data_IF_735915778506
#
_entry.id   IF_735915778506
#
_cell.length_a   1.000
_cell.length_b   1.000
_cell.length_c   1.000
_cell.angle_alpha   90.00
_cell.angle_beta   90.00
_cell.angle_gamma   90.00
#
_symmetry.space_group_name_H-M   'P 1'
#
loop_
_entity.id
_entity.type
_entity.pdbx_description
1 polymer ?
#
# COMPACT_ATOMS: atom_id res chain seq x y z
N UNK A 1 5.66 57.23 -51.49
CA UNK A 1 5.66 56.04 -50.84
C UNK A 1 4.25 56.13 -49.98
N UNK A 2 3.61 55.07 -50.26
CA UNK A 2 2.97 54.27 -49.31
C UNK A 2 2.29 53.08 -49.24
N UNK A 3 3.36 51.63 -48.75
CA UNK A 3 2.70 50.48 -49.82
C UNK A 3 1.88 49.89 -48.81
N UNK A 4 0.81 50.05 -49.32
CA UNK A 4 -0.60 49.32 -48.58
C UNK A 4 -0.99 48.04 -48.49
N UNK A 5 -0.93 47.27 -47.04
CA UNK A 5 -0.99 46.31 -46.75
C UNK A 5 -2.01 45.64 -47.41
N UNK A 6 -2.07 44.54 -47.97
CA UNK A 6 -3.17 43.94 -48.18
C UNK A 6 -3.86 42.90 -47.18
N UNK A 7 -4.91 42.80 -46.76
CA UNK A 7 -5.48 42.34 -45.50
C UNK A 7 -5.57 40.81 -46.27
N UNK A 8 -4.82 40.26 -45.39
CA UNK A 8 -4.57 38.41 -46.43
C UNK A 8 -6.45 37.95 -45.97
N UNK A 9 -6.66 36.68 -46.94
CA UNK A 9 -7.98 36.72 -47.44
C UNK A 9 -8.38 35.44 -46.10
N UNK A 10 -10.04 35.81 -46.28
CA UNK A 10 -10.50 35.33 -45.06
C UNK A 10 -10.22 33.68 -45.06
N UNK A 11 -9.74 33.23 -46.12
CA UNK A 11 -9.28 31.87 -46.09
C UNK A 11 -7.81 31.65 -45.70
N UNK A 12 -7.09 32.14 -45.68
CA UNK A 12 -5.98 32.40 -45.01
C UNK A 12 -6.17 32.41 -43.61
N UNK A 13 -6.98 33.53 -42.83
CA UNK A 13 -6.79 33.60 -41.68
C UNK A 13 -7.86 32.20 -40.78
N UNK A 14 -8.68 31.43 -42.04
CA UNK A 14 -9.47 30.68 -41.13
C UNK A 14 -8.99 29.21 -41.08
N UNK A 15 -7.42 29.07 -42.04
CA UNK A 15 -6.73 27.77 -42.30
C UNK A 15 -5.58 28.14 -40.89
N UNK A 16 -4.95 29.04 -40.71
CA UNK A 16 -4.17 29.56 -39.79
C UNK A 16 -5.23 29.52 -38.19
N UNK A 17 -6.17 29.84 -37.71
CA UNK A 17 -7.22 29.64 -36.66
C UNK A 17 -7.41 28.09 -36.25
N UNK A 18 -7.28 27.02 -38.00
CA UNK A 18 -7.56 25.96 -37.35
C UNK A 18 -6.37 25.19 -37.57
N UNK A 19 -5.07 25.49 -37.76
CA UNK A 19 -3.81 25.24 -37.71
C UNK A 19 -3.56 25.41 -35.79
N UNK A 20 -3.87 26.43 -35.74
CA UNK A 20 -3.56 26.69 -34.06
C UNK A 20 -5.01 26.14 -33.38
N UNK A 21 -6.07 25.70 -33.97
CA UNK A 21 -6.40 24.58 -32.76
C UNK A 21 -6.25 23.49 -32.83
N UNK A 22 -5.61 22.99 -34.24
CA UNK A 22 -5.24 21.72 -33.91
C UNK A 22 -3.75 21.92 -33.33
N UNK A 23 -2.91 22.71 -33.16
CA UNK A 23 -1.83 22.41 -32.17
C UNK A 23 -2.26 22.98 -30.99
N UNK A 24 -3.11 23.68 -30.62
CA UNK A 24 -3.70 23.78 -29.19
C UNK A 24 -4.39 22.23 -28.55
N UNK A 25 -5.05 21.48 -29.47
CA UNK A 25 -5.61 20.68 -29.02
C UNK A 25 -4.30 19.51 -29.20
N UNK A 26 -2.78 19.37 -29.69
CA UNK A 26 -2.05 18.46 -29.60
C UNK A 26 -1.80 18.76 -28.12
N UNK A 27 -1.24 20.10 -27.94
CA UNK A 27 -1.00 20.32 -26.72
C UNK A 27 -1.84 20.48 -25.58
N UNK A 28 -2.78 20.43 -25.34
CA UNK A 28 -3.96 20.21 -24.61
C UNK A 28 -4.59 18.41 -24.09
N UNK A 29 -3.29 17.72 -25.42
CA UNK A 29 -3.61 16.12 -24.95
C UNK A 29 -2.19 15.66 -24.19
N UNK A 30 -1.42 16.33 -23.82
CA UNK A 30 -0.24 16.24 -22.65
C UNK A 30 -0.60 16.77 -21.03
N UNK A 31 -1.75 16.31 -21.19
CA UNK A 31 -1.91 16.01 -19.88
C UNK A 31 -0.86 15.36 -19.02
N UNK A 32 0.19 16.27 -18.11
CA UNK A 32 1.02 15.14 -17.73
C UNK A 32 0.07 14.57 -16.39
N UNK A 33 -0.18 12.99 -16.73
CA UNK A 33 -0.53 11.90 -16.00
C UNK A 33 -0.10 12.76 -14.34
N UNK A 34 -1.09 12.91 -13.52
CA UNK A 34 -1.00 13.64 -12.02
C UNK A 34 0.51 12.73 -11.73
N UNK A 35 1.09 13.08 -11.53
CA UNK A 35 2.44 12.30 -10.53
C UNK A 35 1.81 11.30 -9.49
N UNK A 36 1.48 10.15 -9.29
CA UNK A 36 0.89 9.72 -8.83
C UNK A 36 1.98 9.50 -7.73
N UNK A 37 2.06 10.29 -7.12
CA UNK A 37 2.83 10.13 -5.33
C UNK A 37 2.13 8.67 -5.05
N UNK A 38 2.89 7.50 -4.90
CA UNK A 38 2.77 7.07 -3.70
C UNK A 38 3.25 6.87 -2.56
N UNK A 39 2.76 6.62 -1.32
CA UNK A 39 3.65 6.90 -0.20
C UNK A 39 3.66 5.64 -0.22
N UNK A 40 4.68 4.94 -0.73
CA UNK A 40 5.95 4.17 0.20
C UNK A 40 6.71 3.69 1.73
N UNK A 41 6.03 3.09 2.65
CA UNK A 41 6.34 3.00 3.90
C UNK A 41 7.92 2.71 3.73
N UNK A 42 8.65 3.04 4.63
CA UNK A 42 9.91 1.93 4.75
C UNK A 42 9.81 0.90 5.51
N UNK A 43 10.35 -0.01 5.15
CA UNK A 43 10.72 -1.83 5.64
C UNK A 43 9.86 -1.78 6.89
N UNK A 44 11.06 -0.80 8.10
CA UNK A 44 10.18 -1.30 9.13
C UNK A 44 9.73 -0.06 9.62
N UNK A 45 8.87 -0.02 10.42
CA UNK A 45 7.90 1.39 10.81
C UNK A 45 7.64 1.37 12.36
N UNK A 46 8.18 2.47 12.97
CA UNK A 46 7.70 2.30 14.43
C UNK A 46 6.61 3.20 14.47
N UNK A 47 5.40 3.34 15.33
CA UNK A 47 4.29 4.11 15.62
C UNK A 47 4.38 3.95 17.16
N UNK A 48 5.03 5.56 17.70
CA UNK A 48 5.22 6.02 19.31
C UNK A 48 3.75 6.90 19.57
N UNK A 49 2.89 6.21 20.28
CA UNK A 49 1.53 6.93 20.71
C UNK A 49 1.78 8.16 21.82
N UNK A 50 3.05 8.25 22.43
CA UNK A 50 3.50 9.14 23.20
C UNK A 50 3.48 10.43 22.42
N UNK A 51 4.12 10.43 21.25
CA UNK A 51 4.26 11.46 20.63
C UNK A 51 4.05 11.69 19.04
N UNK A 52 3.11 10.55 18.70
CA UNK A 52 2.32 10.10 17.38
C UNK A 52 3.13 10.52 16.33
N UNK A 53 4.28 9.83 16.40
CA UNK A 53 5.46 9.74 15.31
C UNK A 53 5.93 8.24 14.96
N UNK A 54 5.90 9.09 13.35
CA UNK A 54 6.52 7.66 12.40
C UNK A 54 7.94 7.96 12.44
N UNK A 55 8.77 6.94 12.79
CA UNK A 55 10.21 6.70 12.71
C UNK A 55 10.33 5.81 11.71
N UNK A 56 11.06 5.92 10.77
CA UNK A 56 12.59 5.22 9.53
C UNK A 56 12.68 5.94 8.82
N UNK A 57 14.60 6.22 8.63
CA UNK A 57 14.95 6.70 7.41
C UNK A 57 14.95 8.50 7.81
N UNK A 58 14.56 9.09 8.97
CA UNK A 58 14.92 10.10 9.65
C UNK A 58 13.98 11.01 9.31
N UNK A 59 12.49 10.48 8.71
CA UNK A 59 11.51 11.65 8.46
C UNK A 59 10.43 10.99 9.88
N UNK A 60 9.99 12.27 10.47
CA UNK A 60 8.82 12.18 11.48
C UNK A 60 7.92 12.08 10.66
N UNK A 61 6.73 11.56 10.64
CA UNK A 61 5.13 12.10 10.67
C UNK A 61 4.59 12.09 11.52
N UNK A 62 3.84 13.02 11.73
CA UNK A 62 3.02 12.80 13.20
C UNK A 62 1.52 12.88 12.90
N UNK A 63 0.83 11.51 13.65
CA UNK A 63 -0.48 11.17 13.33
C UNK A 63 -1.14 12.22 14.39
N UNK A 64 -2.61 12.39 13.96
CA UNK A 64 -3.36 12.66 14.63
C UNK A 64 -4.28 11.49 14.99
N UNK A 65 -5.02 10.67 15.93
CA UNK A 65 -5.49 9.71 16.39
C UNK A 65 -7.01 10.44 16.45
N UNK A 66 -7.91 9.72 15.89
CA UNK A 66 -9.44 10.25 16.15
C UNK A 66 -9.86 9.30 17.13
N UNK A 67 -10.83 9.80 17.89
CA UNK A 67 -11.45 8.95 18.76
C UNK A 67 -12.71 8.02 17.75
N UNK A 68 -12.55 6.81 17.45
CA UNK A 68 -13.65 6.33 16.64
C UNK A 68 -14.38 4.88 17.92
N UNK A 69 -15.56 4.79 17.43
CA UNK A 69 -16.33 3.77 18.24
C UNK A 69 -16.34 2.70 17.42
N UNK A 70 -15.49 1.13 17.60
CA UNK A 70 -15.31 -0.31 17.54
C UNK A 70 -16.25 -0.86 18.05
N UNK A 71 -16.60 -2.22 17.10
CA UNK A 71 -17.25 -3.47 17.94
C UNK A 71 -16.68 -3.99 19.07
N UNK A 72 -15.67 -3.53 19.72
CA UNK A 72 -14.66 -3.77 20.73
C UNK A 72 -14.85 -2.82 21.76
N UNK A 73 -15.62 -1.53 21.21
CA UNK A 73 -15.54 -0.12 22.00
C UNK A 73 -14.80 0.91 21.60
N UNK A 74 -14.29 2.27 22.65
CA UNK A 74 -13.64 3.27 22.36
C UNK A 74 -12.22 2.80 22.22
N UNK A 75 -12.04 3.21 20.99
CA UNK A 75 -10.07 3.67 20.65
C UNK A 75 -9.92 4.73 20.22
N UNK A 76 -8.65 4.95 20.26
CA UNK A 76 -8.03 6.11 19.02
C UNK A 76 -7.85 5.36 18.09
N UNK A 77 -8.71 5.87 16.87
CA UNK A 77 -8.08 5.15 15.38
C UNK A 77 -7.00 5.78 14.96
N UNK A 78 -6.01 5.60 13.70
CA UNK A 78 -6.02 6.40 13.05
C UNK A 78 -5.94 5.48 11.38
N UNK A 79 -5.97 6.33 10.32
CA UNK A 79 -6.15 5.18 9.16
C UNK A 79 -5.10 6.10 8.40
N UNK A 80 -4.27 5.10 8.19
CA UNK A 80 -2.95 4.97 7.22
C UNK A 80 -3.05 4.82 5.94
N UNK A 81 -3.35 5.18 4.71
CA UNK A 81 -3.14 4.45 3.36
C UNK A 81 -1.79 4.27 3.27
N UNK A 82 -0.90 3.57 2.65
CA UNK A 82 0.15 3.11 2.01
C UNK A 82 0.18 2.15 1.25
N UNK A 83 0.83 2.52 0.02
CA UNK A 83 0.80 0.89 -1.18
C UNK A 83 2.41 0.42 -0.86
N UNK A 84 2.36 -0.92 -1.05
CA UNK A 84 3.12 -2.15 -0.79
C UNK A 84 4.49 -2.26 -2.27
N UNK A 85 4.68 -1.24 -2.53
CA UNK A 85 5.69 -0.82 -3.11
C UNK A 85 6.85 -1.20 -3.20
N UNK A 86 8.11 -1.84 -3.37
CA UNK A 86 9.61 -1.92 -3.53
C UNK A 86 9.51 -3.48 -2.23
N UNK A 87 9.26 -3.04 -1.28
CA UNK A 87 9.26 -3.67 0.12
C UNK A 87 7.78 -5.17 -0.34
N UNK A 88 8.60 -6.36 -0.12
CA UNK A 88 7.87 -7.80 -0.07
C UNK A 88 6.99 -7.60 1.73
N UNK A 89 7.79 -6.98 2.21
CA UNK A 89 7.60 -7.38 3.73
C UNK A 89 7.57 -5.68 4.24
N UNK A 90 6.71 -5.41 5.38
CA UNK A 90 6.64 -4.14 6.33
C UNK A 90 6.21 -4.81 7.33
N UNK A 91 6.99 -4.41 8.40
CA UNK A 91 7.00 -4.41 9.60
C UNK A 91 6.35 -3.09 10.35
N UNK A 92 5.23 -3.53 11.05
CA UNK A 92 4.92 -2.55 12.07
C UNK A 92 4.88 -2.82 13.01
N UNK A 93 5.88 -1.91 13.96
CA UNK A 93 5.53 -1.20 15.49
C UNK A 93 5.36 -1.05 16.51
N UNK A 94 4.25 -0.86 16.71
CA UNK A 94 3.47 0.04 17.39
C UNK A 94 3.70 0.06 19.19
N UNK A 95 4.32 0.54 19.57
CA UNK A 95 4.58 1.31 21.30
C UNK A 95 3.47 1.54 21.77
N UNK A 96 2.84 1.47 22.90
CA UNK A 96 1.43 1.92 23.03
C UNK A 96 2.15 2.79 24.47
N UNK A 97 1.34 3.63 25.04
CA UNK A 97 1.90 4.31 26.04
C UNK A 97 1.64 3.46 27.91
N UNK A 98 0.40 2.70 27.39
CA UNK A 98 -0.71 2.08 28.37
C UNK A 98 -0.67 0.19 27.89
N UNK A 99 -0.87 -0.56 28.65
CA UNK A 99 -1.62 -1.75 28.04
C UNK A 99 -2.79 -1.91 27.11
N UNK A 100 -2.61 -2.39 25.74
CA UNK A 100 -3.77 -2.15 25.15
C UNK A 100 -3.43 -3.12 24.15
N UNK A 101 -4.56 -2.84 22.67
CA UNK A 101 -4.68 -3.78 21.55
C UNK A 101 -4.64 -3.05 20.81
N UNK A 102 -3.61 -2.82 19.71
CA UNK A 102 -3.19 -2.66 18.31
C UNK A 102 -3.69 -3.55 16.99
N UNK A 103 -4.23 -2.95 15.99
CA UNK A 103 -4.85 -3.90 14.43
C UNK A 103 -4.24 -2.66 13.54
N UNK A 104 -3.79 -4.06 12.79
CA UNK A 104 -4.20 -3.69 11.39
C UNK A 104 -5.06 -4.14 10.46
N UNK A 105 -5.93 -3.49 9.79
CA UNK A 105 -6.83 -4.24 8.99
C UNK A 105 -6.32 -3.26 7.68
N UNK A 106 -6.84 -4.77 6.56
CA UNK A 106 -6.92 -4.35 5.46
C UNK A 106 -8.53 -3.87 4.73
N UNK A 107 -8.85 -3.17 4.40
CA UNK A 107 -10.59 -3.23 3.67
C UNK A 107 -10.81 -2.93 2.18
N UNK A 108 -9.52 -3.40 1.68
CA UNK A 108 -10.07 -4.00 0.26
C UNK A 108 -9.79 -4.86 0.13
N UNK A 109 -11.12 -5.77 -0.43
CA UNK A 109 -11.55 -6.87 -1.34
C UNK A 109 -10.20 -7.13 -2.30
N UNK A 110 -10.01 -6.50 -2.89
CA UNK A 110 -8.94 -6.99 -4.10
C UNK A 110 -7.85 -7.28 -3.36
N UNK A 111 -7.30 -6.70 -2.06
CA UNK A 111 -5.86 -6.59 -1.44
C UNK A 111 -5.21 -7.73 -1.32
N UNK A 112 -3.63 -8.09 -2.22
CA UNK A 112 -3.31 -8.85 -2.17
C UNK A 112 -1.85 -8.58 -1.21
N UNK A 113 -2.52 -8.16 0.17
CA UNK A 113 -1.33 -8.55 0.97
C UNK A 113 -1.66 -8.95 2.26
N UNK A 114 -0.99 -9.63 2.84
CA UNK A 114 -1.53 -10.74 4.28
C UNK A 114 -0.29 -9.76 5.45
N UNK A 115 -1.86 -9.61 6.35
CA UNK A 115 -1.14 -9.20 7.76
C UNK A 115 -1.37 -10.42 8.76
N UNK A 116 -0.48 -9.99 9.70
CA UNK A 116 0.25 -11.15 10.72
C UNK A 116 0.41 -10.53 11.86
N UNK A 117 -0.44 -10.72 12.71
CA UNK A 117 0.37 -10.02 14.45
C UNK A 117 1.51 -11.20 14.79
N UNK A 118 2.33 -10.60 15.06
CA UNK A 118 3.84 -11.66 15.50
C UNK A 118 4.17 -11.60 16.71
N UNK A 119 3.43 -10.62 17.42
CA UNK A 119 4.10 -10.21 18.90
C UNK A 119 2.79 -8.89 19.15
N UNK A 120 2.16 -9.73 20.55
CA UNK A 120 1.61 -8.87 21.29
C UNK A 120 1.74 -9.30 22.74
N UNK A 121 2.37 -7.74 22.98
CA UNK A 121 2.42 -7.33 24.42
C UNK A 121 2.00 -6.56 24.97
N UNK A 122 1.56 -6.10 26.53
CA UNK A 122 1.55 -4.98 26.75
C UNK A 122 1.55 -3.82 26.53
N UNK A 123 2.77 -3.28 26.34
CA UNK A 123 3.58 -2.09 25.48
C UNK A 123 3.72 -1.88 24.21
N UNK A 124 3.38 -3.23 23.52
CA UNK A 124 4.24 -3.39 22.57
C UNK A 124 3.29 -4.10 21.39
N UNK A 125 3.01 -3.62 20.59
CA UNK A 125 2.48 -5.02 19.05
C UNK A 125 3.17 -4.82 18.00
N UNK A 126 4.12 -5.58 17.29
CA UNK A 126 4.23 -6.03 16.12
C UNK A 126 3.25 -7.10 15.16
N UNK A 127 3.33 -6.15 13.77
CA UNK A 127 2.27 -6.63 13.13
C UNK A 127 3.57 -7.24 11.63
N UNK A 128 3.40 -7.49 10.95
CA UNK A 128 3.95 -8.13 10.09
C UNK A 128 2.68 -7.81 8.38
N UNK A 129 2.89 -7.38 7.41
CA UNK A 129 2.65 -6.87 6.55
C UNK A 129 3.16 -7.27 5.09
N UNK A 130 2.62 -8.43 4.45
CA UNK A 130 3.29 -9.27 3.33
C UNK A 130 2.43 -8.89 1.95
N UNK A 131 3.19 -8.42 0.81
CA UNK A 131 2.66 -8.80 -0.45
C UNK A 131 2.58 -10.33 -0.69
N UNK A 132 1.31 -10.74 -1.30
CA UNK A 132 0.86 -11.57 -1.50
C UNK A 132 1.18 -11.99 -3.58
N UNK A 133 1.43 -10.75 -3.82
CA UNK A 133 1.05 -10.28 -5.33
C UNK A 133 2.77 -10.68 -6.00
N UNK A 134 2.50 -11.99 -6.78
CA UNK A 134 4.32 -13.06 -7.25
C UNK A 134 5.09 -11.58 -8.00
N UNK A 135 6.42 -11.19 -7.67
CA UNK A 135 7.04 -10.63 -8.25
C UNK A 135 8.22 -11.85 -8.91
N UNK A 136 8.36 -11.20 -10.13
CA UNK A 136 9.10 -11.66 -10.92
C UNK A 136 10.45 -10.91 -11.55
N UNK A 137 11.66 -11.25 -11.29
CA UNK A 137 13.00 -10.57 -12.00
C UNK A 137 12.80 -10.96 -12.88
N UNK A 138 14.03 -10.08 -14.01
CA UNK A 138 14.69 -10.67 -15.10
C UNK A 138 15.51 -11.80 -14.93
N UNK A 139 16.58 -12.14 -14.03
CA UNK A 139 16.86 -13.09 -13.55
C UNK A 139 16.45 -14.53 -13.25
N UNK A 140 14.67 -14.14 -12.67
CA UNK A 140 14.00 -15.12 -12.37
C UNK A 140 13.58 -15.83 -13.83
N UNK A 141 13.21 -14.83 -15.11
CA UNK A 141 12.76 -15.32 -16.01
C UNK A 141 13.84 -15.92 -17.03
N UNK A 142 15.26 -15.89 -16.93
CA UNK A 142 16.14 -15.83 -17.26
C UNK A 142 16.80 -17.78 -16.70
N UNK A 143 16.15 -17.62 -15.60
CA UNK A 143 16.70 -19.01 -14.57
C UNK A 143 15.27 -20.16 -15.28
N UNK A 144 13.97 -19.61 -15.11
CA UNK A 144 13.27 -19.79 -16.10
C UNK A 144 13.47 -20.88 -17.47
N UNK A 145 13.97 -20.24 -18.33
CA UNK A 145 14.45 -19.95 -19.50
C UNK A 145 15.35 -21.20 -19.29
N UNK A 146 16.63 -20.93 -18.72
CA UNK A 146 17.49 -22.26 -18.50
C UNK A 146 17.03 -23.53 -18.12
N UNK A 147 16.15 -23.54 -16.94
CA UNK A 147 15.56 -25.04 -17.16
C UNK A 147 14.68 -25.49 -17.79
N UNK A 148 14.25 -24.67 -18.89
CA UNK A 148 13.52 -25.24 -20.04
C UNK A 148 14.35 -25.86 -21.11
N UNK A 149 15.59 -25.34 -21.00
CA UNK A 149 16.57 -25.60 -22.12
C UNK A 149 16.90 -26.76 -21.59
N UNK A 150 17.85 -27.25 -20.16
CA UNK A 150 18.26 -27.84 -19.38
C UNK A 150 17.57 -29.33 -19.88
N UNK A 151 16.02 -29.33 -20.26
CA UNK A 151 15.23 -30.34 -20.47
C UNK A 151 15.51 -31.07 -21.78
N UNK A 152 15.89 -29.94 -22.68
CA UNK A 152 16.25 -30.50 -24.27
C UNK A 152 17.52 -31.27 -24.22
N UNK A 153 18.27 -30.81 -23.26
CA UNK A 153 19.94 -31.00 -23.53
C UNK A 153 20.20 -31.90 -22.48
N UNK A 154 19.43 -32.50 -21.49
CA UNK A 154 19.30 -33.77 -20.62
C UNK A 154 20.21 -34.77 -20.80
N UNK A 155 19.79 -35.44 -22.23
CA UNK A 155 20.54 -36.90 -22.70
C UNK A 155 22.66 -36.03 -22.85
N UNK A 156 23.09 -34.86 -23.15
CA UNK A 156 24.07 -34.77 -22.57
C UNK A 156 24.69 -34.26 -21.60
N UNK A 157 24.07 -33.75 -20.74
CA UNK A 157 24.54 -33.14 -19.11
C UNK A 157 25.85 -34.40 -18.99
N UNK A 158 25.35 -35.79 -18.98
CA UNK A 158 26.79 -36.56 -18.29
C UNK A 158 28.10 -36.33 -19.24
N UNK A 159 28.15 -36.50 -20.54
CA UNK A 159 29.30 -35.58 -21.48
C UNK A 159 29.68 -34.62 -21.17
N UNK A 160 28.93 -33.70 -20.89
CA UNK A 160 29.44 -32.29 -20.28
C UNK A 160 29.89 -32.24 -18.84
N UNK A 161 29.32 -33.08 -17.89
CA UNK A 161 29.74 -33.12 -16.58
C UNK A 161 30.80 -33.80 -16.87
N UNK A 162 31.55 -34.62 -17.38
CA UNK A 162 33.00 -35.30 -17.69
C UNK A 162 33.99 -34.85 -18.00
N UNK A 163 33.39 -34.31 -19.65
CA UNK A 163 34.58 -33.01 -19.63
C UNK A 163 35.06 -31.97 -18.93
N UNK A 164 33.60 -31.69 -18.02
CA UNK A 164 34.41 -30.73 -17.34
C UNK A 164 35.13 -30.90 -15.93
N UNK A 165 35.32 -32.36 -15.70
CA UNK A 165 36.34 -32.64 -14.86
C UNK A 165 37.61 -32.24 -15.16
N UNK A 166 38.07 -32.60 -16.22
CA UNK A 166 39.51 -32.33 -16.89
C UNK A 166 39.61 -30.90 -17.35
N UNK A 167 38.82 -30.27 -17.63
CA UNK A 167 38.85 -28.84 -18.62
C UNK A 167 39.62 -27.78 -17.28
N UNK A 168 40.23 -26.77 -18.04
CA UNK A 168 40.43 -26.01 -17.20
C UNK A 168 39.71 -24.89 -16.93
N UNK A 169 39.86 -24.43 -15.89
CA UNK A 169 38.50 -23.35 -14.89
C UNK A 169 38.55 -22.43 -16.51
N UNK A 170 39.78 -21.94 -17.15
CA UNK A 170 39.31 -20.77 -17.79
C UNK A 170 39.07 -20.71 -18.94
N UNK A 171 39.34 -22.06 -19.90
CA UNK A 171 38.40 -22.48 -20.62
C UNK A 171 36.90 -22.46 -20.20
N UNK A 172 36.53 -23.06 -19.30
CA UNK A 172 35.19 -22.91 -18.84
C UNK A 172 34.22 -21.33 -18.89
N UNK A 173 35.17 -20.47 -18.03
CA UNK A 173 35.24 -18.98 -18.30
C UNK A 173 35.19 -18.70 -19.30
N UNK A 174 36.09 -19.03 -20.85
CA UNK A 174 35.85 -18.32 -21.92
C UNK A 174 34.72 -18.76 -22.66
N UNK A 175 33.97 -20.23 -22.56
CA UNK A 175 32.84 -20.64 -23.14
C UNK A 175 31.55 -20.06 -22.27
N UNK A 176 31.16 -19.79 -21.16
CA UNK A 176 30.35 -19.21 -20.68
C UNK A 176 30.74 -17.42 -21.01
N UNK A 177 31.59 -16.61 -21.39
CA UNK A 177 31.48 -15.55 -21.90
C UNK A 177 31.26 -15.60 -23.49
N UNK A 178 31.33 -16.52 -24.45
CA UNK A 178 31.12 -16.99 -25.54
C UNK A 178 29.42 -17.21 -25.49
N UNK A 179 28.67 -17.64 -24.84
CA UNK A 179 27.07 -17.77 -24.65
C UNK A 179 26.84 -16.62 -23.64
N UNK A 180 27.70 -15.68 -23.42
CA UNK A 180 26.98 -14.46 -22.71
C UNK A 180 26.64 -14.51 -21.08
N UNK A 181 26.81 -15.73 -20.81
CA UNK A 181 26.41 -16.11 -19.50
C UNK A 181 27.59 -15.82 -17.99
N UNK A 182 26.56 -14.95 -17.06
CA UNK A 182 27.31 -15.08 -15.56
C UNK A 182 28.69 -15.46 -15.25
N UNK A 183 29.64 -15.07 -15.41
CA UNK A 183 31.13 -15.98 -14.91
C UNK A 183 30.82 -15.58 -13.69
N UNK A 184 31.09 -16.99 -12.21
CA UNK A 184 31.28 -16.95 -10.98
C UNK A 184 32.48 -16.56 -10.95
N UNK A 185 32.67 -16.09 -9.82
CA UNK A 185 34.29 -15.87 -9.16
C UNK A 185 34.70 -17.12 -8.34
N UNK A 186 34.21 -17.68 -8.19
CA UNK A 186 34.45 -18.86 -7.23
C UNK A 186 34.59 -20.13 -8.39
N UNK A 187 35.79 -20.63 -8.59
CA UNK A 187 36.26 -22.01 -9.56
C UNK A 187 35.53 -23.20 -9.39
N UNK A 188 34.24 -23.43 -8.11
CA UNK A 188 33.55 -24.45 -8.12
C UNK A 188 32.22 -24.13 -8.45
N UNK A 189 32.11 -22.68 -8.55
CA UNK A 189 30.53 -22.67 -9.37
C UNK A 189 31.04 -22.23 -10.69
N UNK A 190 31.85 -22.13 -11.39
CA UNK A 190 32.25 -21.72 -12.96
C UNK A 190 31.98 -23.28 -13.14
N UNK A 191 32.18 -24.25 -12.40
CA UNK A 191 32.49 -25.70 -13.35
C UNK A 191 30.90 -26.23 -13.52
N UNK A 192 29.89 -25.62 -12.22
CA UNK A 192 28.13 -25.48 -12.54
C UNK A 192 27.57 -25.15 -13.21
N UNK A 193 28.04 -23.68 -13.69
CA UNK A 193 27.52 -22.79 -14.54
C UNK A 193 28.02 -23.40 -15.94
N UNK A 194 29.13 -23.86 -16.12
CA UNK A 194 29.85 -24.74 -17.44
C UNK A 194 29.01 -25.69 -17.98
N UNK A 195 28.46 -26.76 -16.62
CA UNK A 195 28.08 -27.80 -17.40
C UNK A 195 26.95 -27.87 -18.40
N UNK A 196 26.02 -26.81 -18.08
CA UNK A 196 24.64 -26.47 -19.04
C UNK A 196 24.70 -25.90 -20.26
N UNK A 197 25.78 -25.36 -20.26
CA UNK A 197 26.32 -24.53 -21.11
C UNK A 197 27.12 -25.35 -22.62
N UNK A 198 27.67 -25.79 -21.84
CA UNK A 198 28.40 -27.02 -22.71
C UNK A 198 27.27 -28.49 -23.10
N UNK A 199 27.12 -28.77 -22.48
CA UNK A 199 25.53 -29.63 -22.69
C UNK A 199 24.34 -28.88 -23.65
N UNK A 200 24.26 -28.06 -24.18
CA UNK A 200 23.91 -27.06 -25.29
C UNK A 200 24.95 -27.27 -26.21
N UNK A 201 25.90 -26.94 -26.58
CA UNK A 201 27.39 -27.44 -27.20
C UNK A 201 26.99 -28.87 -27.90
N UNK A 202 27.03 -29.48 -27.07
CA UNK A 202 26.78 -31.11 -27.34
C UNK A 202 25.53 -31.65 -27.80
N UNK A 203 24.42 -30.90 -27.90
CA UNK A 203 23.23 -31.27 -28.21
C UNK A 203 22.55 -29.76 -29.25
N UNK A 204 23.44 -29.35 -30.18
CA UNK A 204 23.14 -28.25 -30.71
C UNK A 204 21.70 -28.28 -31.30
N UNK A 205 22.07 -29.59 -31.91
CA UNK A 205 20.71 -30.26 -32.94
C UNK A 205 19.68 -30.42 -32.25
N UNK A 206 19.31 -30.62 -30.87
CA UNK A 206 17.98 -30.72 -30.03
C UNK A 206 17.79 -29.34 -29.45
N UNK A 207 19.05 -28.56 -29.62
CA UNK A 207 18.30 -26.98 -29.39
C UNK A 207 17.99 -26.38 -30.73
N UNK A 208 18.08 -26.41 -31.57
CA UNK A 208 18.14 -25.94 -32.94
C UNK A 208 16.27 -26.65 -33.25
N UNK A 209 16.39 -27.54 -33.14
CA UNK A 209 15.02 -27.95 -33.58
C UNK A 209 13.93 -27.37 -32.32
N UNK A 210 13.95 -27.42 -31.36
CA UNK A 210 13.31 -26.62 -29.67
C UNK A 210 13.44 -24.85 -30.43
N UNK A 211 13.68 -24.53 -30.65
CA UNK A 211 13.78 -23.30 -31.71
C UNK A 211 12.92 -23.09 -32.80
N UNK A 212 13.42 -24.07 -33.69
CA UNK A 212 12.04 -23.96 -35.02
C UNK A 212 10.48 -24.37 -34.54
N UNK A 213 10.52 -25.29 -33.40
CA UNK A 213 9.46 -25.84 -33.08
C UNK A 213 8.64 -24.86 -32.05
N UNK A 214 9.78 -23.92 -31.46
CA UNK A 214 9.16 -22.60 -30.32
C UNK A 214 8.50 -21.51 -31.17
N UNK A 215 9.47 -21.43 -32.34
CA UNK A 215 8.78 -20.56 -33.65
C UNK A 215 7.72 -20.67 -34.34
N UNK A 216 7.44 -21.93 -34.65
CA UNK A 216 6.45 -22.02 -35.02
C UNK A 216 5.34 -22.28 -34.37
N UNK A 217 5.31 -22.24 -33.29
CA UNK A 217 3.78 -22.17 -31.87
C UNK A 217 3.52 -20.87 -31.87
N UNK A 218 4.76 -19.74 -32.21
CA UNK A 218 4.52 -18.41 -31.75
C UNK A 218 5.10 -17.11 -33.05
N UNK A 219 4.70 -17.83 -33.83
CA UNK A 219 4.60 -17.04 -35.24
C UNK A 219 4.35 -15.68 -35.56
N UNK A 220 3.51 -15.11 -34.24
CA UNK A 220 2.87 -13.91 -34.73
C UNK A 220 3.92 -12.80 -33.54
N UNK A 221 4.36 -13.38 -32.41
CA UNK A 221 5.34 -12.88 -31.94
C UNK A 221 6.42 -12.39 -32.27
N UNK A 222 6.96 -12.39 -33.38
CA UNK A 222 8.39 -12.52 -33.67
C UNK A 222 8.21 -11.89 -35.24
N UNK A 223 9.24 -10.75 -35.40
CA UNK A 223 9.17 -10.14 -36.68
C UNK A 223 9.49 -11.36 -37.84
N UNK A 224 9.03 -11.45 -38.69
CA UNK A 224 9.74 -12.00 -40.54
C UNK A 224 10.98 -12.56 -40.07
N UNK A 225 11.74 -10.89 -39.92
CA UNK A 225 12.84 -10.81 -39.75
C UNK A 225 13.57 -11.62 -38.83
N UNK A 226 13.64 -11.05 -37.56
CA UNK A 226 13.79 -12.22 -36.41
C UNK A 226 13.55 -13.55 -36.86
N UNK A 227 13.00 -13.96 -37.19
CA UNK A 227 12.57 -15.73 -37.43
C UNK A 227 13.36 -16.25 -38.52
N UNK A 228 13.52 -15.13 -39.39
CA UNK A 228 14.44 -15.37 -40.60
C UNK A 228 15.67 -15.78 -40.11
N UNK A 229 16.06 -14.44 -39.70
CA UNK A 229 17.72 -14.75 -38.94
C UNK A 229 17.86 -15.92 -37.56
N UNK A 230 17.00 -16.36 -36.66
CA UNK A 230 16.78 -17.51 -35.99
C UNK A 230 17.23 -18.71 -36.96
N UNK A 231 16.36 -18.69 -37.68
CA UNK A 231 16.37 -20.40 -38.77
C UNK A 231 17.96 -20.16 -39.14
N UNK A 232 18.12 -18.95 -39.43
CA UNK A 232 19.52 -19.06 -40.31
C UNK A 232 20.66 -19.30 -39.30
N UNK A 233 20.22 -18.95 -38.22
CA UNK A 233 21.86 -19.26 -37.03
C UNK A 233 22.37 -20.86 -37.37
N UNK A 234 23.39 -20.37 -37.29
CA UNK A 234 24.04 -22.23 -37.66
C UNK A 234 25.03 -22.58 -36.15
N UNK A 235 25.91 -21.70 -35.41
CA UNK A 235 26.90 -21.55 -34.38
C UNK A 235 25.91 -21.88 -32.89
N UNK A 236 25.91 -22.91 -32.09
CA UNK A 236 25.42 -23.25 -30.86
C UNK A 236 25.00 -22.32 -30.27
N UNK A 237 25.72 -21.24 -29.71
CA UNK A 237 25.08 -19.94 -29.05
C UNK A 237 24.58 -19.32 -29.65
N UNK A 238 24.24 -19.10 -31.22
CA UNK A 238 23.65 -17.99 -31.47
C UNK A 238 21.48 -18.78 -31.52
N UNK A 239 21.89 -20.16 -31.74
CA UNK A 239 20.59 -20.80 -31.37
C UNK A 239 20.32 -21.09 -30.18
N UNK A 240 21.08 -20.96 -29.10
CA UNK A 240 20.94 -20.92 -27.29
C UNK A 240 20.57 -19.41 -26.85
N UNK A 241 20.99 -18.37 -27.90
CA UNK A 241 20.71 -17.06 -27.03
C UNK A 241 19.06 -16.74 -27.59
N UNK A 242 18.96 -17.45 -29.42
CA UNK A 242 17.74 -16.97 -29.82
C UNK A 242 16.95 -17.62 -28.82
N UNK A 243 16.52 -19.17 -28.70
CA UNK A 243 15.91 -20.10 -27.68
C UNK A 243 15.19 -19.94 -26.66
N UNK A 244 16.44 -18.91 -26.13
CA UNK A 244 16.72 -18.36 -24.39
C UNK A 244 15.54 -17.23 -24.65
N UNK A 245 15.78 -16.39 -25.28
CA UNK A 245 15.09 -14.88 -25.77
C UNK A 245 13.95 -15.73 -25.91
N UNK A 246 13.45 -16.44 -26.93
CA UNK A 246 12.09 -16.80 -27.27
C UNK A 246 10.97 -17.53 -25.89
N UNK A 247 11.93 -18.22 -24.96
CA UNK A 247 11.26 -18.74 -23.83
C UNK A 247 10.88 -17.99 -22.68
N UNK A 248 11.97 -16.46 -22.71
CA UNK A 248 12.15 -15.87 -22.21
C UNK A 248 10.93 -14.82 -21.85
N UNK A 249 10.27 -14.64 -23.38
CA UNK A 249 9.27 -14.14 -23.64
C UNK A 249 7.88 -14.56 -23.73
N UNK A 250 7.92 -16.17 -23.29
CA UNK A 250 7.15 -16.45 -23.24
C UNK A 250 6.20 -17.02 -21.69
N UNK A 251 7.34 -17.06 -20.82
CA UNK A 251 7.65 -16.50 -18.99
C UNK A 251 7.14 -15.93 -18.58
N UNK A 252 7.66 -14.26 -19.40
CA UNK A 252 6.97 -13.03 -19.31
C UNK A 252 5.68 -12.80 -19.48
N UNK A 253 5.12 -13.67 -20.49
CA UNK A 253 3.65 -13.68 -20.42
C UNK A 253 2.76 -14.29 -19.84
N UNK A 254 3.33 -15.35 -19.42
CA UNK A 254 2.35 -16.41 -18.31
C UNK A 254 2.23 -15.49 -16.74
N UNK A 255 3.73 -14.90 -16.97
CA UNK A 255 3.74 -14.17 -15.51
C UNK A 255 2.93 -13.01 -15.35
N UNK A 256 2.75 -12.27 -16.39
CA UNK A 256 1.59 -11.20 -16.92
C UNK A 256 0.53 -11.58 -16.57
N UNK A 257 0.02 -13.03 -17.72
CA UNK A 257 -1.29 -13.95 -16.97
C UNK A 257 -1.75 -14.23 -15.38
N UNK A 258 -0.64 -14.50 -15.14
CA UNK A 258 -0.95 -14.67 -13.86
C UNK A 258 -1.22 -13.57 -12.69
N UNK A 259 -0.78 -12.70 -13.16
CA UNK A 259 -1.36 -11.29 -12.56
C UNK A 259 -2.82 -9.98 -13.14
N UNK A 260 -3.58 -11.30 -14.00
CA UNK A 260 -4.13 -10.57 -15.23
C UNK A 260 -4.21 -9.34 -15.66
N UNK A 261 -2.82 -9.59 -15.99
CA UNK A 261 -2.70 -8.38 -17.80
C UNK A 261 -2.44 -10.13 -18.77
N UNK A 262 -3.79 -9.30 -19.58
CA UNK A 262 -4.04 -10.25 -20.88
C UNK A 262 -3.53 -9.53 -21.77
N UNK A 263 -2.63 -9.83 -23.00
CA UNK A 263 -2.33 -9.43 -24.08
C UNK A 263 -2.38 -9.69 -24.99
N UNK A 264 -2.71 -8.75 -25.78
CA UNK A 264 -3.19 -9.58 -27.68
C UNK A 264 -2.26 -9.84 -28.43
N UNK A 265 -1.43 -10.95 -28.66
CA UNK A 265 -0.58 -11.67 -28.99
C UNK A 265 -0.92 -11.82 -30.53
N UNK A 266 -1.80 -11.36 -31.47
CA UNK A 266 -2.24 -11.69 -32.78
C UNK A 266 -1.70 -10.39 -33.07
N UNK A 267 -0.69 -9.45 -32.61
CA UNK A 267 -0.24 -8.46 -33.58
C UNK A 267 1.34 -8.77 -33.82
N UNK A 268 1.91 -8.48 -35.05
CA UNK A 268 3.43 -8.30 -34.85
C UNK A 268 4.37 -8.16 -33.85
N UNK A 269 5.29 -8.36 -33.88
CA UNK A 269 6.38 -7.73 -33.04
C UNK A 269 5.87 -7.85 -30.99
N UNK A 270 5.06 -8.85 -30.93
CA UNK A 270 4.11 -9.16 -29.70
C UNK A 270 5.58 -9.28 -28.41
N UNK A 271 6.66 -9.76 -28.73
CA UNK A 271 7.76 -9.66 -28.37
C UNK A 271 7.63 -8.09 -27.31
N UNK A 272 7.94 -7.07 -28.59
CA UNK A 272 8.37 -5.92 -27.64
C UNK A 272 7.28 -5.24 -26.63
N UNK A 273 6.13 -5.92 -26.71
CA UNK A 273 4.42 -5.69 -25.90
C UNK A 273 4.84 -6.45 -24.67
N UNK A 274 5.26 -7.78 -24.63
CA UNK A 274 5.03 -8.61 -23.39
C UNK A 274 6.51 -7.66 -22.73
N UNK A 275 7.98 -8.33 -23.24
CA UNK A 275 9.21 -7.42 -22.29
C UNK A 275 8.55 -6.07 -21.75
N UNK A 276 8.37 -5.21 -22.35
CA UNK A 276 7.76 -3.62 -22.10
C UNK A 276 7.21 -3.73 -20.87
N UNK A 277 5.93 -4.31 -21.09
CA UNK A 277 5.18 -4.28 -19.82
C UNK A 277 5.65 -5.36 -18.98
N UNK A 278 6.67 -6.31 -19.15
CA UNK A 278 7.40 -7.41 -17.87
C UNK A 278 7.80 -6.23 -17.20
N UNK A 279 8.35 -5.53 -18.00
CA UNK A 279 9.56 -4.69 -17.14
C UNK A 279 8.72 -3.46 -16.46
N UNK A 280 7.68 -3.18 -16.88
CA UNK A 280 6.73 -1.86 -16.32
C UNK A 280 6.43 -2.29 -15.38
N UNK A 281 5.93 -3.68 -15.08
CA UNK A 281 5.37 -4.73 -13.76
C UNK A 281 6.75 -4.78 -13.03
N UNK A 282 7.80 -5.02 -13.62
CA UNK A 282 8.92 -4.96 -12.77
C UNK A 282 9.04 -3.89 -11.76
N UNK A 283 9.63 -2.63 -12.75
CA UNK A 283 9.74 -1.24 -12.30
C UNK A 283 8.87 -0.84 -11.34
N UNK A 284 7.72 -1.04 -11.54
CA UNK A 284 6.53 -0.74 -10.35
C UNK A 284 6.47 -1.51 -9.52
N UNK A 285 6.82 -2.79 -8.92
CA UNK A 285 6.48 -3.69 -8.12
C UNK A 285 7.92 -3.33 -7.08
N UNK A 286 9.06 -3.03 -7.70
CA UNK A 286 10.32 -3.38 -7.27
C UNK A 286 10.66 -1.91 -6.73
N UNK A 287 9.53 -1.12 -7.01
CA UNK A 287 9.77 0.84 -6.35
C UNK A 287 10.73 1.42 -7.09
N UNK A 288 11.32 1.09 -8.11
CA UNK A 288 12.32 1.42 -9.51
C UNK A 288 11.85 3.39 -9.41
N UNK A 289 10.45 3.19 -9.69
CA UNK A 289 9.73 4.79 -9.85
C UNK A 289 10.24 5.58 -8.53
N UNK A 290 10.18 5.01 -7.49
CA UNK A 290 10.57 5.82 -6.40
C UNK A 290 11.91 5.97 -6.15
N UNK A 291 12.69 5.53 -6.18
CA UNK A 291 14.00 6.09 -6.25
C UNK A 291 14.73 6.63 -6.57
N UNK A 292 14.93 7.73 -6.08
CA UNK A 292 15.60 8.80 -6.58
C UNK A 292 16.93 8.70 -7.71
N UNK A 293 17.74 8.06 -7.32
CA UNK A 293 18.99 6.96 -8.47
C UNK A 293 18.19 6.63 -9.95
N UNK A 294 17.34 5.89 -9.70
CA UNK A 294 16.85 5.15 -10.94
C UNK A 294 15.53 5.13 -11.63
N UNK A 295 14.81 6.76 -11.05
CA UNK A 295 13.63 7.33 -10.89
C UNK A 295 13.08 7.38 -12.64
N UNK A 296 14.38 7.86 -13.24
CA UNK A 296 13.95 8.18 -14.87
C UNK A 296 13.63 6.79 -15.37
N UNK A 297 14.06 5.62 -15.37
CA UNK A 297 14.51 4.93 -16.40
C UNK A 297 13.04 4.04 -15.95
N UNK A 298 13.17 3.72 -14.31
CA UNK A 298 11.81 3.12 -13.92
C UNK A 298 10.59 3.97 -14.20
N UNK A 299 10.30 5.17 -14.49
CA UNK A 299 9.23 5.34 -14.44
C UNK A 299 8.65 5.53 -16.46
N UNK A 300 9.96 5.51 -17.01
CA UNK A 300 9.53 5.32 -18.55
C UNK A 300 9.86 3.84 -18.98
N UNK A 301 9.45 2.77 -18.06
CA UNK A 301 9.19 1.58 -17.50
C UNK A 301 8.05 1.51 -17.70
N UNK A 302 7.74 2.29 -16.46
CA UNK A 302 6.15 1.75 -15.98
C UNK A 302 5.33 2.41 -16.85
N UNK A 303 5.44 3.29 -17.44
CA UNK A 303 4.83 4.15 -18.71
C UNK A 303 3.92 3.05 -19.68
N UNK A 304 4.20 1.56 -20.03
CA UNK A 304 3.77 0.90 -21.19
C UNK A 304 2.44 0.19 -20.23
N UNK A 305 2.31 0.35 -18.94
CA UNK A 305 1.59 0.55 -17.69
C UNK A 305 0.25 1.05 -18.35
N UNK A 306 -1.15 0.99 -18.75
CA UNK A 306 -2.31 1.81 -18.60
C UNK A 306 -2.56 1.92 -17.55
N UNK A 307 -3.48 3.13 -17.46
CA UNK A 307 -4.03 3.54 -16.40
C UNK A 307 -5.21 2.78 -15.94
N UNK A 308 -5.68 1.90 -15.93
CA UNK A 308 -6.68 0.57 -15.28
C UNK A 308 -5.71 -0.31 -14.53
N UNK A 309 -4.63 -0.81 -15.82
CA UNK A 309 -3.03 -1.53 -15.04
C UNK A 309 -2.96 -1.33 -13.39
N UNK A 310 -2.51 -0.16 -14.04
CA UNK A 310 -2.17 1.34 -12.03
C UNK A 310 -2.90 1.04 -11.41
N UNK A 311 -4.15 1.33 -12.04
CA UNK A 311 -5.36 1.50 -10.99
C UNK A 311 -5.62 -0.10 -10.49
N UNK A 312 -5.60 -1.32 -11.11
CA UNK A 312 -5.50 -2.55 -10.38
C UNK A 312 -4.16 -2.87 -9.55
N UNK A 313 -3.43 -2.09 -9.88
CA UNK A 313 -2.27 -2.75 -8.72
C UNK A 313 -2.17 -1.87 -7.48
N UNK A 314 -2.96 -0.54 -7.68
CA UNK A 314 -3.00 -0.04 -6.66
C UNK A 314 -4.23 -0.42 -5.36
N UNK A 315 -5.11 -0.73 -6.08
CA UNK A 315 -6.25 -1.42 -5.11
C UNK A 315 -5.48 -2.88 -5.08
N UNK A 316 -4.83 -3.63 -5.43
CA UNK A 316 -3.99 -4.68 -4.76
C UNK A 316 -2.83 -4.80 -3.94
N UNK A 317 -2.35 -3.40 -3.32
CA UNK A 317 -1.40 -3.03 -2.71
C UNK A 317 -1.70 -2.22 -1.84
N UNK A 318 -2.54 -1.60 -1.66
CA UNK A 318 -3.06 -0.59 -0.71
C UNK A 318 -3.13 -1.29 0.34
N UNK A 319 -2.31 -0.44 1.59
CA UNK A 319 -2.71 -1.10 3.20
C UNK A 319 -3.32 0.28 3.31
N UNK A 320 -4.39 -0.21 4.10
CA UNK A 320 -4.91 1.05 5.20
C UNK A 320 -5.02 0.71 6.59
N UNK A 321 -3.71 0.77 7.20
CA UNK A 321 -3.36 0.46 8.62
C UNK A 321 -4.45 1.51 9.71
N UNK A 322 -5.12 0.80 9.64
CA UNK A 322 -6.23 1.49 10.96
C UNK A 322 -5.55 1.02 12.54
N UNK A 323 -5.29 1.90 13.09
CA UNK A 323 -4.14 1.43 14.14
C UNK A 323 -5.77 1.60 15.32
N UNK A 324 -5.65 0.94 16.49
CA UNK A 324 -6.66 1.04 17.14
C UNK A 324 -5.69 0.98 18.40
N UNK A 325 -6.43 1.57 19.46
CA UNK A 325 -5.59 1.35 20.71
C UNK A 325 -6.81 1.27 21.69
N UNK A 326 -6.91 0.03 22.29
CA UNK A 326 -7.84 -0.24 23.68
C UNK A 326 -7.28 -0.36 24.73
N UNK A 327 -7.01 0.29 25.79
CA UNK A 327 -6.64 0.40 27.24
C UNK A 327 -7.38 -1.00 27.88
N UNK A 328 -6.11 -1.46 28.70
CA UNK A 328 -6.88 -2.65 29.36
C UNK A 328 -7.42 -2.30 30.46
N UNK A 329 -8.75 -2.76 30.65
CA UNK A 329 -9.40 -2.77 31.73
C UNK A 329 -9.40 -3.79 33.19
N UNK A 330 -9.35 -3.25 34.24
CA UNK A 330 -9.48 -4.07 35.31
C UNK A 330 -10.30 -4.55 35.82
N UNK A 331 -10.39 -5.88 35.42
CA UNK A 331 -11.39 -6.87 35.31
C UNK A 331 -11.95 -6.95 36.77
N UNK A 332 -10.98 -6.79 38.11
CA UNK A 332 -11.39 -6.72 39.52
C UNK A 332 -12.02 -5.33 40.25
N UNK A 333 -11.63 -4.35 39.10
CA UNK A 333 -12.46 -2.64 39.81
C UNK A 333 -14.01 -2.81 39.18
N UNK A 334 -14.52 -2.92 40.20
CA UNK A 334 -16.39 -2.40 39.83
C UNK A 334 -16.67 -1.18 39.16
N UNK A 335 -15.40 0.02 39.13
CA UNK A 335 -15.94 0.71 37.64
C UNK A 335 -15.52 0.82 36.78
N UNK A 336 -14.15 -0.44 36.64
CA UNK A 336 -13.92 -0.58 34.97
C UNK A 336 -14.60 -1.22 34.63
N UNK A 337 -15.81 -1.82 35.13
CA UNK A 337 -17.01 -2.80 34.08
C UNK A 337 -17.71 -1.53 33.83
N UNK A 338 -17.58 0.11 34.07
CA UNK A 338 -17.95 1.13 32.79
C UNK A 338 -16.94 1.50 31.98
N UNK A 339 -15.52 0.83 31.81
CA UNK A 339 -14.59 1.33 31.22
C UNK A 339 -14.97 0.57 29.81
N UNK A 340 -15.46 -0.55 29.84
CA UNK A 340 -15.89 -2.07 28.78
C UNK A 340 -17.10 -1.11 28.42
N UNK A 341 -17.14 0.15 27.36
CA UNK A 341 -18.16 0.46 26.63
C UNK A 341 -19.22 -0.11 26.66
N UNK A 342 -19.97 0.19 27.96
CA UNK A 342 -21.64 0.52 27.97
C UNK A 342 -21.47 1.29 29.54
N UNK A 343 -22.39 2.15 29.56
CA UNK A 343 -24.01 2.96 28.21
C UNK A 343 -23.42 3.99 29.36
N UNK A 344 -23.67 5.56 28.83
CA UNK A 344 -25.07 6.04 28.18
C UNK A 344 -25.03 6.85 27.23
N UNK A 345 -24.61 6.29 26.14
CA UNK A 345 -24.55 7.24 24.63
C UNK A 345 -26.12 8.13 24.77
N UNK A 346 -26.33 8.99 25.31
CA UNK A 346 -27.92 9.56 25.28
C UNK A 346 -28.05 10.69 23.98
N UNK A 347 -28.12 10.18 22.83
CA UNK A 347 -28.30 10.67 21.36
C UNK A 347 -29.75 11.43 21.64
N UNK A 348 -30.13 12.66 21.58
CA UNK A 348 -31.36 13.22 21.36
C UNK A 348 -31.19 13.92 20.13
N UNK A 349 -32.04 13.01 19.33
CA UNK A 349 -32.67 13.59 17.48
C UNK A 349 -34.36 13.84 17.72
N UNK A 350 -34.46 15.37 16.83
CA UNK A 350 -35.88 15.10 16.83
C UNK A 350 -36.81 15.03 17.72
N UNK A 351 -37.27 15.64 18.47
CA UNK A 351 -38.32 15.53 19.48
C UNK A 351 -38.46 14.99 20.65
N UNK A 352 -37.02 14.07 22.04
CA UNK A 352 -37.09 13.64 22.81
C UNK A 352 -35.66 14.27 24.01
N UNK A 353 -36.20 15.05 24.95
CA UNK A 353 -34.82 15.16 25.70
C UNK A 353 -33.90 14.34 25.93
N UNK A 354 -32.43 14.25 26.81
CA UNK A 354 -31.96 13.44 27.57
C UNK A 354 -32.00 13.38 29.21
N UNK A 355 -32.13 12.82 29.96
CA UNK A 355 -31.83 12.89 30.98
C UNK A 355 -30.70 11.93 32.03
N UNK A 356 -29.92 12.55 32.42
CA UNK A 356 -28.41 11.75 33.24
C UNK A 356 -28.85 12.01 34.66
N UNK A 357 -29.01 10.56 35.39
CA UNK A 357 -28.88 10.59 36.63
C UNK A 357 -27.91 9.53 37.80
N UNK A 358 -27.75 10.37 38.65
CA UNK A 358 -25.95 9.78 39.27
C UNK A 358 -26.58 10.19 40.60
N UNK A 359 -25.35 9.87 41.51
CA UNK A 359 -25.33 10.05 42.69
C UNK A 359 -23.68 10.70 43.41
N UNK A 360 -22.94 11.70 43.69
CA UNK A 360 -21.67 11.75 44.33
C UNK A 360 -21.76 11.53 45.67
N UNK A 361 -20.80 10.28 45.62
CA UNK A 361 -20.50 10.11 47.34
C UNK A 361 -18.97 10.68 47.58
N UNK A 362 -18.93 12.17 48.55
CA UNK A 362 -18.09 12.65 48.89
C UNK A 362 -17.41 12.47 50.36
N UNK A 363 -17.87 11.26 51.10
CA UNK A 363 -16.93 10.40 51.93
C UNK A 363 -16.52 9.31 51.12
N UNK A 364 -16.60 8.73 50.28
CA UNK A 364 -15.98 7.68 49.35
C UNK A 364 -15.28 8.04 48.05
N UNK A 365 -14.67 9.80 48.31
CA UNK A 365 -13.83 10.05 47.42
C UNK A 365 -14.51 10.71 45.87
N UNK A 366 -16.03 10.67 46.05
CA UNK A 366 -16.54 10.76 44.89
C UNK A 366 -17.37 11.89 44.96
N UNK A 367 -16.42 13.36 44.24
CA UNK A 367 -17.03 14.95 44.89
C UNK A 367 -17.35 15.38 43.83
N UNK A 368 -16.51 14.94 42.22
CA UNK A 368 -16.96 15.39 41.09
C UNK A 368 -17.33 14.21 40.13
N UNK A 369 -17.93 15.02 38.90
CA UNK A 369 -18.46 13.55 37.67
C UNK A 369 -18.09 15.10 36.61
N UNK A 370 -17.74 14.54 35.43
CA UNK A 370 -17.76 15.11 34.47
C UNK A 370 -18.15 14.34 33.02
N UNK A 371 -18.85 15.35 32.39
CA UNK A 371 -19.21 14.89 30.74
C UNK A 371 -18.63 15.46 29.52
N UNK A 372 -18.77 15.17 28.88
CA UNK A 372 -18.17 15.86 27.62
C UNK A 372 -19.55 15.66 26.56
N UNK A 373 -19.73 17.09 26.28
CA UNK A 373 -21.12 17.39 25.65
C UNK A 373 -20.64 17.51 24.00
N UNK A 374 -21.07 16.91 22.95
CA UNK A 374 -20.69 16.54 21.27
C UNK A 374 -22.46 17.65 20.78
N UNK A 375 -21.94 18.35 19.73
CA UNK A 375 -22.47 19.48 18.99
C UNK A 375 -23.66 20.31 20.08
N UNK A 376 -23.51 20.02 21.93
CA UNK A 376 -24.06 21.40 22.32
C UNK A 376 -23.97 22.44 22.17
N UNK A 377 -24.96 23.18 21.66
CA UNK A 377 -25.01 24.99 21.52
C UNK A 377 -26.16 24.92 23.17
N UNK A 378 -25.91 25.84 24.15
CA UNK A 378 -26.79 26.62 24.52
C UNK A 378 -27.61 27.62 24.28
N UNK A 379 -27.57 27.48 23.35
CA UNK A 379 -28.82 28.39 21.92
C UNK A 379 -29.63 27.65 21.99
N UNK A 380 -29.44 26.33 21.26
CA UNK A 380 -30.01 25.12 21.01
C UNK A 380 -30.88 24.51 21.50
N UNK A 381 -29.75 23.89 22.73
CA UNK A 381 -30.44 22.91 24.01
C UNK A 381 -30.38 23.63 25.27
N UNK A 382 -31.14 23.45 26.03
CA UNK A 382 -31.57 24.14 27.34
C UNK A 382 -30.91 22.45 27.65
N UNK A 383 -30.18 23.17 29.25
CA UNK A 383 -29.73 21.99 30.24
C UNK A 383 -30.05 22.58 31.40
N UNK A 384 -30.95 21.50 32.47
CA UNK A 384 -31.39 22.26 33.25
C UNK A 384 -30.91 20.86 34.50
N UNK A 385 -30.39 21.45 35.63
CA UNK A 385 -29.93 20.60 36.96
C UNK A 385 -31.31 20.76 37.99
N UNK A 386 -31.43 19.94 38.49
CA UNK A 386 -32.56 19.87 38.93
C UNK A 386 -31.72 20.34 40.75
N UNK A 387 -32.80 21.30 41.01
CA UNK A 387 -32.17 21.77 42.31
C UNK A 387 -31.61 21.06 43.73
N UNK A 388 -30.24 21.29 43.98
CA UNK A 388 -29.75 20.76 45.07
C UNK A 388 -29.10 21.63 45.34
N UNK A 389 -29.18 22.52 46.83
CA UNK A 389 -28.18 23.21 47.39
C UNK A 389 -26.67 23.09 47.36
N UNK A 390 -26.61 21.90 47.43
CA UNK A 390 -24.81 21.01 47.47
C UNK A 390 -24.95 20.55 46.36
N UNK A 391 -25.25 20.65 45.79
CA UNK A 391 -24.60 20.21 43.67
C UNK A 391 -24.62 21.55 43.24
N UNK A 392 -23.28 21.42 42.35
CA UNK A 392 -22.79 22.84 41.74
C UNK A 392 -22.73 22.20 40.51
N UNK A 393 -22.85 22.68 39.14
CA UNK A 393 -22.56 22.69 37.77
C UNK A 393 -21.93 23.43 37.30
N UNK A 394 -20.98 23.52 36.18
CA UNK A 394 -20.31 24.19 35.28
C UNK A 394 -20.17 23.66 34.04
N UNK A 395 -20.33 24.73 33.02
CA UNK A 395 -19.83 23.98 31.74
C UNK A 395 -19.42 24.77 30.86
N UNK A 396 -18.18 24.01 30.72
CA UNK A 396 -16.53 24.89 30.06
C UNK A 396 -16.70 24.98 28.77
N UNK A 397 -16.36 25.70 28.10
CA UNK A 397 -16.49 25.77 26.76
C UNK A 397 -14.68 25.99 26.45
N UNK A 398 -13.95 24.91 25.51
CA UNK A 398 -12.83 25.28 25.00
C UNK A 398 -13.03 25.17 23.10
N UNK A 399 -11.76 25.20 22.56
CA UNK A 399 -11.56 25.19 21.05
C UNK A 399 -11.63 24.16 20.58
N UNK A 400 -11.62 23.26 21.69
CA UNK A 400 -11.20 21.31 21.22
C UNK A 400 -12.75 20.68 21.80
N UNK A 401 -13.37 21.37 22.61
CA UNK A 401 -14.17 20.45 23.30
C UNK A 401 -15.30 21.30 23.97
N UNK A 402 -16.61 20.85 24.40
CA UNK A 402 -17.50 21.63 25.72
C UNK A 402 -17.47 19.97 26.65
N UNK A 403 -17.49 20.78 27.92
CA UNK A 403 -17.66 20.12 29.17
C UNK A 403 -18.42 20.48 29.78
N UNK A 404 -19.23 19.45 30.75
CA UNK A 404 -20.07 19.79 31.91
C UNK A 404 -19.43 19.22 33.06
N UNK A 405 -19.40 20.00 34.08
CA UNK A 405 -18.79 19.32 35.40
C UNK A 405 -19.74 19.33 36.33
N UNK A 406 -20.11 18.33 37.29
CA UNK A 406 -21.20 18.25 38.38
C UNK A 406 -19.87 18.54 39.47
N UNK A 407 -20.16 19.01 40.51
CA UNK A 407 -19.60 18.46 42.31
C UNK A 407 -20.78 18.89 43.33
N UNK A 408 -20.07 18.14 44.54
CA UNK A 408 -20.97 18.66 45.79
C UNK A 408 -20.09 18.85 46.60
N UNK A 409 -20.53 19.96 47.74
CA UNK A 409 -19.94 19.42 48.82
C UNK A 409 -21.02 19.13 49.99
N UNK A 410 -19.80 18.74 51.42
CA UNK A 410 -20.56 17.72 52.41
C UNK A 410 -19.78 16.36 52.56
N UNK A 411 -20.99 15.59 53.13
CA UNK A 411 -20.24 14.52 54.00
C UNK A 411 -21.06 13.26 53.58
N UNK A 412 -22.23 13.59 52.79
CA UNK A 412 -23.46 12.87 52.57
C UNK A 412 -23.51 12.74 51.26
N UNK A 413 -23.66 11.48 50.64
CA UNK A 413 -23.96 11.27 49.25
C UNK A 413 -25.48 12.04 48.39
N UNK A 414 -25.21 12.60 47.70
CA UNK A 414 -25.98 13.55 46.74
C UNK A 414 -26.50 13.36 45.47
N UNK A 415 -27.48 12.63 45.73
CA UNK A 415 -28.23 12.16 43.84
C UNK A 415 -28.03 13.62 43.03
N UNK A 416 -27.91 13.60 41.98
CA UNK A 416 -28.41 14.79 40.69
C UNK A 416 -29.17 13.94 39.86
N UNK A 417 -29.61 14.82 38.99
CA UNK A 417 -30.59 15.03 37.77
C UNK A 417 -30.08 16.18 37.29
N UNK A 418 -29.70 15.73 35.60
CA UNK A 418 -29.50 16.67 34.34
C UNK A 418 -30.30 16.56 33.08
N UNK A 419 -31.03 17.16 32.57
CA UNK A 419 -31.95 16.93 32.00
C UNK A 419 -31.12 18.20 30.64
N UNK A 420 -31.12 17.58 29.31
CA UNK A 420 -30.97 18.18 28.39
C UNK A 420 -32.13 18.29 27.62
N UNK A 421 -32.72 19.30 26.72
CA UNK A 421 -33.97 19.23 26.17
C UNK A 421 -33.89 20.37 25.11
N UNK A 422 -34.49 20.33 23.37
CA UNK A 422 -34.26 21.06 22.58
C UNK A 422 -35.13 22.51 23.21
N UNK A 423 -34.70 23.87 23.22
CA UNK A 423 -35.19 24.85 23.17
C UNK A 423 -36.50 25.05 22.08
N UNK A 424 -37.90 25.90 22.42
CA UNK A 424 -38.72 25.87 21.60
C UNK A 424 -38.64 25.97 20.13
N UNK A 425 -37.39 26.86 19.79
CA UNK A 425 -37.20 27.40 18.78
C UNK A 425 -36.15 26.70 17.68
N UNK A 426 -35.83 25.53 18.10
CA UNK A 426 -34.60 24.31 17.66
C UNK A 426 -34.86 23.37 16.97
N UNK A 427 -35.62 23.28 15.83
CA UNK A 427 -35.83 22.10 14.79
C UNK A 427 -33.89 21.60 14.56
N UNK A 428 -34.24 20.81 14.89
CA UNK A 428 -33.00 19.91 14.72
C UNK A 428 -31.54 20.24 15.79
N UNK A 429 -31.56 20.46 16.82
CA UNK A 429 -30.88 20.61 18.12
C UNK A 429 -30.51 19.01 18.24
N UNK A 430 -29.16 18.87 18.32
CA UNK A 430 -28.82 17.69 18.87
C UNK A 430 -27.66 18.03 20.22
N UNK A 431 -27.87 16.69 21.06
CA UNK A 431 -26.71 17.55 21.97
C UNK A 431 -26.21 15.72 21.86
N UNK A 432 -25.13 15.35 22.34
CA UNK A 432 -24.33 13.98 22.18
C UNK A 432 -23.87 13.87 24.06
N UNK A 433 -23.95 13.34 24.78
CA UNK A 433 -23.17 12.98 25.96
C UNK A 433 -22.38 11.62 26.33
N UNK A 434 -21.43 12.77 26.36
CA UNK A 434 -20.49 10.85 26.74
C UNK A 434 -19.94 11.50 28.43
N UNK A 435 -19.30 10.27 29.41
CA UNK A 435 -18.36 10.25 30.06
C UNK A 435 -17.82 10.40 30.09
N UNK A 436 -16.59 11.86 31.03
CA UNK A 436 -15.58 12.30 30.88
C UNK A 436 -14.41 10.76 31.08
N UNK A 437 -13.43 10.58 30.89
CA UNK A 437 -11.90 9.57 31.08
C UNK A 437 -11.40 10.30 32.53
N UNK A 438 -11.55 11.84 32.70
CA UNK A 438 -11.12 12.29 33.79
C UNK A 438 -11.01 12.51 35.03
N UNK A 439 -9.82 11.48 35.93
CA UNK A 439 -10.12 11.61 37.09
C UNK A 439 -10.92 12.64 38.10
N UNK A 440 -11.98 11.81 39.41
CA UNK A 440 -12.50 12.91 39.55
C UNK A 440 -11.85 13.99 40.52
N UNK A 441 -10.63 13.85 41.09
CA UNK A 441 -9.66 14.45 41.30
C UNK A 441 -8.72 15.19 40.61
N UNK A 442 -8.85 15.49 39.48
CA UNK A 442 -8.12 15.86 38.23
C UNK A 442 -9.06 17.76 38.23
N UNK A 443 -8.19 18.34 38.70
CA UNK A 443 -8.14 19.53 37.60
C UNK A 443 -7.98 19.77 36.35
N UNK A 444 -9.28 20.16 35.91
CA UNK A 444 -9.60 20.05 34.84
C UNK A 444 -7.86 20.25 33.73
N UNK A 445 -7.47 19.50 32.88
CA UNK A 445 -5.79 20.03 32.37
C UNK A 445 -6.40 20.10 30.77
N UNK A 446 -6.40 22.13 30.59
CA UNK A 446 -5.62 22.22 29.84
C UNK A 446 -5.10 23.51 29.98
#
# INVERSE_FOLDING_TARGET
MNRGIKAPSAVAARFTLALLCLMGLARCATAQLPEVVWRVPPKDVTIKWKSLTLAGEGREVRFQPKLALTASGYGAETLQSFVMLKHRKVTITSEMPEPGLFEVVVDSPDSQVEVKTIETTNEKTVVEIVKSLPMMSRDDLSDAAKKVIAEYVKPHLAKAQQEAKDKKTDAMKSLLRIYKEPVPKDDAKVREAYVPIKAVELGEKEVKAALDDWLDQRKAWFSDEDRSAWRAAKEPEECYRALKRVIECDEANKYLQSIDINLELKQRNAETIVMSKFDGVFALLSGKTVDEKESREGRDEVRSLTQDELARFRAALIVHARCHFVPNVDKADGNAQWFHGQRVLCLARGISGVTITGSLNPKGGDRVDWWQLVDYSPDQVAMIVKENPRLKSEVIVDRNATCLRLWCEGTEPVSYTVQFQPRKSSKGAAVEIHESPAAAQSKFPF
#
